data_IF_702750061994
#
_entry.id   IF_702750061994
#
_cell.length_a   1.000
_cell.length_b   1.000
_cell.length_c   1.000
_cell.angle_alpha   90.00
_cell.angle_beta   90.00
_cell.angle_gamma   90.00
#
_symmetry.space_group_name_H-M   'P 1'
#
loop_
_entity.id
_entity.type
_entity.pdbx_description
1 polymer ?
#
# COMPACT_ATOMS: atom_id res chain seq x y z
N UNK A 1 11.30 -5.64 20.00
CA UNK A 1 11.72 -6.23 18.56
C UNK A 1 11.57 -7.67 18.40
N UNK A 2 11.19 -8.37 17.53
CA UNK A 2 10.84 -9.50 16.81
C UNK A 2 12.02 -10.34 16.80
N UNK A 3 12.09 -11.59 17.97
CA UNK A 3 13.24 -12.56 17.97
C UNK A 3 13.37 -13.85 17.36
N UNK A 4 13.05 -13.66 16.20
CA UNK A 4 12.64 -14.73 15.21
C UNK A 4 13.50 -15.32 14.78
N UNK A 5 13.87 -16.92 14.98
CA UNK A 5 14.89 -17.78 14.20
C UNK A 5 14.95 -17.73 12.83
N UNK A 6 13.98 -17.53 12.16
CA UNK A 6 13.56 -17.44 10.82
C UNK A 6 13.92 -15.86 10.09
N UNK A 7 14.46 -14.85 10.44
CA UNK A 7 14.62 -13.24 9.81
C UNK A 7 15.44 -13.04 11.19
N UNK A 8 16.14 -11.76 11.22
CA UNK A 8 17.58 -11.02 11.38
C UNK A 8 16.86 -10.22 12.10
N UNK A 9 17.02 -9.51 12.70
CA UNK A 9 16.60 -8.46 13.74
C UNK A 9 16.62 -7.45 12.98
N UNK A 10 15.72 -6.67 12.43
CA UNK A 10 16.17 -5.58 11.59
C UNK A 10 14.83 -4.66 11.32
N UNK A 11 15.10 -3.30 11.56
CA UNK A 11 13.66 -2.31 11.23
C UNK A 11 13.38 -2.94 9.90
N UNK A 12 12.00 -3.16 9.56
CA UNK A 12 10.99 -3.42 8.51
C UNK A 12 10.70 -2.09 8.80
N UNK A 13 11.43 -1.01 7.33
CA UNK A 13 10.88 0.34 7.01
C UNK A 13 10.74 0.25 5.33
N UNK A 14 10.01 0.82 4.45
CA UNK A 14 9.86 0.86 3.40
C UNK A 14 10.17 2.79 2.85
N UNK A 15 11.48 2.84 2.65
CA UNK A 15 12.20 3.97 2.33
C UNK A 15 11.92 4.41 0.95
N UNK A 16 11.04 3.92 0.06
CA UNK A 16 11.15 3.71 -1.65
C UNK A 16 9.84 5.07 -1.78
N UNK A 17 9.12 5.33 -0.38
CA UNK A 17 8.05 6.58 -0.96
C UNK A 17 8.70 7.86 -0.03
N UNK A 18 10.09 7.85 0.34
CA UNK A 18 10.31 9.19 0.81
C UNK A 18 11.01 9.86 0.45
N UNK A 19 10.66 11.25 -0.17
CA UNK A 19 11.15 12.26 -0.49
C UNK A 19 12.64 12.29 -0.40
N UNK A 20 13.60 12.99 -1.22
CA UNK A 20 15.12 12.45 -1.04
C UNK A 20 15.83 13.62 -0.70
N UNK A 21 15.07 14.89 -0.09
CA UNK A 21 15.54 16.31 0.36
C UNK A 21 14.36 16.95 0.94
N UNK A 22 14.24 17.94 1.97
CA UNK A 22 13.47 18.68 2.53
C UNK A 22 12.42 19.34 1.56
N UNK A 23 12.96 20.24 0.44
CA UNK A 23 12.04 20.73 -0.33
C UNK A 23 10.84 19.58 -0.86
N UNK A 24 11.51 18.12 -1.42
CA UNK A 24 10.58 17.07 -1.66
C UNK A 24 9.27 16.99 -0.71
N UNK A 25 9.44 16.92 0.68
CA UNK A 25 8.86 16.88 1.47
C UNK A 25 7.50 17.76 1.74
N UNK A 26 8.22 19.41 1.66
CA UNK A 26 7.37 20.25 1.85
C UNK A 26 6.56 20.29 0.45
N UNK A 27 6.67 20.34 -0.86
CA UNK A 27 6.12 20.23 -1.98
C UNK A 27 4.92 18.67 -1.62
N UNK A 28 5.63 17.60 -1.88
CA UNK A 28 4.63 16.20 -1.47
C UNK A 28 3.35 16.12 -1.17
N UNK A 29 2.28 16.90 -0.21
CA UNK A 29 1.10 17.90 -0.05
C UNK A 29 0.46 17.86 -1.73
N UNK A 30 1.13 19.08 -2.68
CA UNK A 30 0.94 19.82 -3.45
C UNK A 30 1.05 18.83 -4.55
N UNK A 31 2.22 17.82 -4.84
CA UNK A 31 2.62 16.72 -5.95
C UNK A 31 1.35 16.09 -5.87
N UNK A 32 0.46 15.72 -4.65
CA UNK A 32 -0.52 14.62 -4.47
C UNK A 32 -1.97 15.55 -5.50
N UNK A 33 -2.03 16.39 -5.32
CA UNK A 33 -3.11 17.05 -6.28
C UNK A 33 -2.65 17.22 -7.88
N UNK A 34 -1.28 17.06 -8.44
CA UNK A 34 -1.28 17.52 -9.70
C UNK A 34 -0.60 16.06 -10.54
N UNK A 35 0.21 15.38 -9.54
CA UNK A 35 0.85 14.14 -10.54
C UNK A 35 0.36 12.75 -9.77
N UNK A 36 -0.12 12.22 -10.65
CA UNK A 36 -0.87 10.68 -10.50
C UNK A 36 0.10 9.61 -10.54
N UNK A 37 1.82 9.57 -10.83
CA UNK A 37 2.61 9.09 -10.45
C UNK A 37 3.94 8.84 -10.90
N UNK A 38 4.65 9.50 -10.09
CA UNK A 38 6.20 9.50 -10.61
C UNK A 38 7.09 8.80 -10.04
N UNK A 39 7.53 7.47 -10.96
CA UNK A 39 8.50 6.84 -10.91
C UNK A 39 10.00 7.18 -11.10
N UNK A 40 10.87 7.87 -10.14
CA UNK A 40 12.24 8.09 -10.65
C UNK A 40 13.27 6.75 -10.46
N UNK A 41 13.21 5.91 -11.08
CA UNK A 41 13.71 4.99 -11.33
C UNK A 41 13.10 4.01 -9.83
N UNK A 42 13.65 3.06 -8.62
CA UNK A 42 13.08 2.48 -7.88
C UNK A 42 12.08 3.55 -6.45
N UNK A 43 12.16 4.52 -6.60
CA UNK A 43 11.47 5.95 -6.53
C UNK A 43 10.32 5.60 -6.39
N UNK A 44 8.87 5.20 -5.80
CA UNK A 44 7.57 5.86 -5.94
C UNK A 44 7.42 6.55 -5.55
N UNK A 45 6.98 7.94 -5.65
CA UNK A 45 6.81 9.23 -5.05
C UNK A 45 5.74 8.96 -5.20
N UNK A 46 4.83 9.12 -3.91
CA UNK A 46 3.37 10.13 -4.35
C UNK A 46 2.10 9.09 -3.36
N UNK A 47 1.51 7.80 -4.33
CA UNK A 47 0.96 7.26 -4.05
C UNK A 47 1.07 5.65 -4.68
N UNK A 48 0.80 4.98 -4.05
CA UNK A 48 0.42 3.14 -4.74
C UNK A 48 -0.37 2.86 -5.59
N UNK A 49 -2.13 3.76 -5.55
CA UNK A 49 -2.98 4.22 -6.72
C UNK A 49 -3.07 5.29 -7.01
N UNK A 50 -3.71 5.88 -8.75
CA UNK A 50 -3.14 6.92 -9.02
C UNK A 50 -4.86 7.68 -9.07
N UNK A 51 -4.94 8.58 -7.49
CA UNK A 51 -6.06 9.02 -7.57
C UNK A 51 -5.23 10.76 -7.51
N UNK A 52 -6.12 11.81 -7.09
CA UNK A 52 -5.49 12.81 -6.81
C UNK A 52 -6.16 13.92 -5.67
N UNK A 53 -5.65 14.39 -4.93
CA UNK A 53 -6.35 15.14 -3.60
C UNK A 53 -5.79 16.48 -3.28
N UNK A 54 -6.31 17.44 -3.10
CA UNK A 54 -5.54 18.78 -2.64
C UNK A 54 -6.03 18.72 -1.30
N UNK A 55 -6.23 17.70 -0.28
CA UNK A 55 -6.84 17.74 0.75
C UNK A 55 -5.60 18.18 1.74
N UNK A 56 -4.23 17.40 1.53
CA UNK A 56 -3.25 17.71 2.10
C UNK A 56 -2.21 18.84 1.97
N UNK A 57 -2.40 19.19 0.67
CA UNK A 57 -2.33 20.95 0.32
C UNK A 57 -2.78 21.67 1.19
N UNK A 58 -4.08 21.80 1.30
CA UNK A 58 -5.25 22.83 1.94
C UNK A 58 -4.55 22.97 3.40
N UNK A 59 -4.46 21.69 3.67
CA UNK A 59 -4.12 21.74 5.45
C UNK A 59 -2.53 22.63 5.90
N UNK A 60 -1.96 22.61 4.62
CA UNK A 60 -0.41 23.34 4.43
C UNK A 60 -0.76 24.70 4.75
N UNK A 61 -1.87 24.78 3.87
CA UNK A 61 -2.34 26.78 3.33
C UNK A 61 -3.11 27.06 5.08
N UNK A 62 -4.16 26.29 4.90
CA UNK A 62 -4.92 26.63 6.45
C UNK A 62 -4.26 27.22 8.09
N UNK A 63 -3.10 25.88 7.59
CA UNK A 63 -2.53 26.00 9.76
C UNK A 63 -2.06 27.55 9.19
N UNK A 64 -1.10 27.61 8.59
CA UNK A 64 -0.47 28.77 8.65
C UNK A 64 -1.42 30.30 8.51
N UNK A 65 -2.78 30.30 7.89
CA UNK A 65 -3.36 31.11 7.57
C UNK A 65 -4.23 31.11 9.53
N UNK A 66 -4.78 30.19 9.97
CA UNK A 66 -5.15 30.04 11.89
C UNK A 66 -3.98 30.75 12.41
N UNK A 67 -2.63 30.51 12.58
CA UNK A 67 -2.00 31.01 12.96
C UNK A 67 -1.31 32.36 13.19
N UNK A 68 -1.39 33.25 11.78
CA UNK A 68 -1.43 34.55 11.50
C UNK A 68 -2.93 35.14 11.98
N UNK A 69 -3.56 34.78 11.83
CA UNK A 69 -5.15 35.22 11.82
C UNK A 69 -5.22 35.35 13.49
N UNK A 70 -4.89 34.30 14.47
CA UNK A 70 -4.23 34.30 15.76
C UNK A 70 -3.81 35.05 16.34
N UNK A 71 -2.42 35.04 16.16
CA UNK A 71 -1.33 36.10 15.88
C UNK A 71 -1.86 37.76 16.15
N UNK A 72 -3.11 37.77 14.77
CA UNK A 72 -3.41 39.83 14.16
C UNK A 72 -4.49 39.77 15.81
N UNK A 73 -4.84 38.56 16.47
CA UNK A 73 -6.12 38.60 16.98
C UNK A 73 -5.54 38.78 18.63
N UNK A 74 -4.26 38.67 19.03
CA UNK A 74 -3.91 38.94 19.93
C UNK A 74 -4.06 39.90 21.02
N UNK A 75 -4.84 40.22 21.78
CA UNK A 75 -5.32 41.82 22.48
C UNK A 75 -3.66 41.86 22.69
N UNK A 76 -3.56 43.28 23.03
CA UNK A 76 -2.47 44.11 24.01
C UNK A 76 -2.61 43.92 25.31
N UNK A 77 -3.81 43.26 25.72
CA UNK A 77 -4.15 42.45 27.21
C UNK A 77 -3.64 41.25 26.96
N UNK A 78 -2.49 40.89 27.88
CA UNK A 78 -1.99 38.83 27.14
C UNK A 78 -3.05 38.17 27.39
N UNK A 79 -4.39 38.13 27.10
CA UNK A 79 -5.38 36.69 27.24
C UNK A 79 -5.21 36.70 25.76
N UNK A 80 -5.22 35.08 25.23
CA UNK A 80 -5.78 34.32 24.33
C UNK A 80 -6.96 34.66 24.80
N UNK A 81 -7.81 34.67 23.86
CA UNK A 81 -9.44 34.45 24.08
C UNK A 81 -9.58 32.56 23.82
N UNK A 82 -10.43 31.88 24.78
CA UNK A 82 -10.79 30.74 24.55
C UNK A 82 -10.67 29.75 23.06
N UNK A 83 -11.59 30.75 22.26
CA UNK A 83 -11.73 30.36 20.71
C UNK A 83 -10.65 30.58 19.90
N UNK A 84 -9.31 30.75 20.46
CA UNK A 84 -8.09 30.99 19.77
C UNK A 84 -7.17 29.92 20.09
N UNK A 85 -7.30 29.71 21.48
CA UNK A 85 -6.34 28.26 21.96
C UNK A 85 -6.85 27.42 21.21
N UNK A 86 -8.03 27.08 21.09
CA UNK A 86 -9.11 25.73 20.57
C UNK A 86 -8.11 25.74 19.09
N UNK A 87 -8.45 26.85 18.29
CA UNK A 87 -7.88 26.97 17.40
C UNK A 87 -6.04 26.53 17.16
N UNK A 88 -5.56 27.32 18.16
CA UNK A 88 -3.91 26.81 18.27
C UNK A 88 -3.83 25.42 18.12
N UNK A 89 -4.42 24.80 19.51
CA UNK A 89 -4.36 23.49 19.74
C UNK A 89 -4.63 22.28 18.12
N UNK A 90 -5.85 22.81 17.65
CA UNK A 90 -6.10 22.30 16.27
C UNK A 90 -5.13 21.71 15.40
N UNK A 91 -4.28 23.78 15.03
CA UNK A 91 -3.61 23.56 13.81
C UNK A 91 -2.38 22.95 14.43
N UNK A 92 -1.72 22.62 15.25
CA UNK A 92 -0.94 22.10 15.99
C UNK A 92 -0.85 21.27 16.14
N UNK A 93 -2.25 20.07 16.44
CA UNK A 93 -2.50 18.81 16.35
C UNK A 93 -2.32 18.48 14.81
N UNK A 94 -3.10 18.82 14.13
CA UNK A 94 -3.00 18.80 12.76
C UNK A 94 -1.40 19.03 11.82
N UNK A 95 -0.47 19.86 12.12
CA UNK A 95 0.62 20.31 11.84
C UNK A 95 1.72 18.92 12.50
N UNK A 96 1.60 18.81 13.56
CA UNK A 96 2.23 17.87 14.12
C UNK A 96 1.94 16.42 13.80
N UNK A 97 0.35 15.82 13.87
CA UNK A 97 0.19 15.20 13.37
C UNK A 97 0.90 14.66 11.53
N UNK A 98 0.73 15.76 10.63
CA UNK A 98 1.49 15.62 9.67
C UNK A 98 2.98 15.07 9.22
N UNK A 99 3.75 16.21 10.29
CA UNK A 99 5.43 16.29 10.00
C UNK A 99 5.56 14.45 10.62
N UNK A 100 4.60 13.88 11.72
CA UNK A 100 4.84 12.57 12.53
C UNK A 100 4.63 11.44 11.13
N UNK A 101 3.67 11.65 10.37
CA UNK A 101 3.33 10.29 9.36
C UNK A 101 3.82 10.85 8.27
N UNK A 102 4.49 11.73 7.97
CA UNK A 102 5.02 12.04 6.80
C UNK A 102 6.38 11.66 6.91
N UNK A 103 7.06 11.56 8.20
CA UNK A 103 8.63 11.06 8.24
C UNK A 103 8.43 9.66 8.96
N UNK A 104 7.22 9.24 9.36
CA UNK A 104 7.30 7.65 9.22
C UNK A 104 6.46 7.08 7.96
N UNK A 105 6.49 8.02 7.28
CA UNK A 105 5.78 6.66 6.07
C UNK A 105 5.94 6.99 4.78
N UNK A 106 6.08 8.59 4.13
CA UNK A 106 5.35 9.94 3.26
C UNK A 106 5.12 9.17 2.08
N UNK A 107 3.65 8.19 2.06
CA UNK A 107 2.51 7.70 1.32
C UNK A 107 1.63 8.28 1.62
N UNK A 108 0.85 8.26 0.57
CA UNK A 108 -0.94 8.67 0.38
C UNK A 108 -1.70 7.88 1.84
N UNK A 109 -1.21 6.46 1.86
CA UNK A 109 -1.93 5.73 2.76
C UNK A 109 -2.12 6.24 4.03
N UNK A 110 -1.17 7.13 4.82
CA UNK A 110 -1.41 7.21 5.82
C UNK A 110 -1.19 8.93 5.81
N UNK A 111 -2.04 9.83 4.81
CA UNK A 111 -2.08 11.28 4.60
C UNK A 111 -3.91 11.38 4.50
N UNK A 112 -4.58 9.75 4.19
CA UNK A 112 -6.01 9.43 4.51
C UNK A 112 -6.32 10.10 5.56
N UNK A 113 -5.72 9.64 6.67
CA UNK A 113 -6.37 9.93 8.06
C UNK A 113 -6.58 11.78 8.14
N UNK A 114 -5.05 12.34 7.57
CA UNK A 114 -5.62 13.92 7.90
C UNK A 114 -6.53 14.62 6.56
N UNK A 115 -6.76 13.69 5.55
CA UNK A 115 -7.63 14.22 4.39
C UNK A 115 -9.45 13.65 4.87
N UNK A 116 -9.08 12.91 5.63
CA UNK A 116 -10.34 12.24 6.25
C UNK A 116 -10.83 13.80 7.63
N UNK A 117 -10.07 14.33 8.06
CA UNK A 117 -9.94 15.85 8.98
C UNK A 117 -10.13 16.68 8.36
N UNK A 118 -9.55 16.55 7.13
CA UNK A 118 -9.17 18.07 6.54
C UNK A 118 -10.11 19.35 6.21
N UNK A 119 -11.50 18.55 5.74
CA UNK A 119 -12.86 19.36 5.47
C UNK A 119 -13.05 19.64 6.66
N UNK A 120 -13.39 19.24 7.71
CA UNK A 120 -13.57 19.70 9.13
C UNK A 120 -12.78 20.67 9.75
N UNK A 121 -11.58 20.83 9.34
CA UNK A 121 -10.67 21.55 10.14
C UNK A 121 -10.41 22.76 9.32
N UNK A 122 -11.17 22.39 7.77
CA UNK A 122 -11.33 23.49 6.88
C UNK A 122 -12.10 24.06 6.99
N UNK A 123 -13.56 24.05 7.27
CA UNK A 123 -14.90 24.38 7.71
C UNK A 123 -14.68 25.40 8.80
N UNK A 124 -14.56 24.73 10.32
CA UNK A 124 -13.76 25.46 11.14
C UNK A 124 -12.85 26.64 11.57
N UNK A 125 -12.09 26.46 10.37
CA UNK A 125 -10.90 27.17 10.28
C UNK A 125 -11.49 28.69 9.25
N UNK A 126 -12.62 28.30 8.08
CA UNK A 126 -13.09 29.25 7.14
C UNK A 126 -14.06 30.05 8.44
N UNK A 127 -14.76 29.16 9.02
CA UNK A 127 -15.56 29.80 9.96
C UNK A 127 -15.27 31.12 10.71
N UNK A 128 -13.88 30.79 11.48
CA UNK A 128 -13.38 31.31 12.48
C UNK A 128 -12.96 32.48 12.07
N UNK A 129 -12.08 32.12 10.78
CA UNK A 129 -11.65 33.32 9.68
C UNK A 129 -12.33 34.74 9.32
N UNK A 130 -13.81 34.16 8.93
CA UNK A 130 -14.37 35.33 8.48
C UNK A 130 -15.62 35.76 9.70
N UNK A 131 -16.04 37.09 9.14
CA UNK A 131 -16.82 37.68 9.74
C UNK A 131 -18.24 37.75 9.70
N UNK A 132 -18.90 37.36 10.91
CA UNK A 132 -20.39 37.33 11.03
C UNK A 132 -21.21 37.30 9.63
N UNK A 133 -21.37 38.11 9.46
CA UNK A 133 -22.47 38.53 7.80
C UNK A 133 -21.59 37.77 6.40
N UNK A 134 -20.14 37.29 6.74
CA UNK A 134 -19.61 36.84 5.65
C UNK A 134 -19.68 35.18 5.90
N UNK A 135 -20.01 35.16 7.46
CA UNK A 135 -20.60 33.79 7.74
C UNK A 135 -21.30 32.85 7.27
N UNK A 136 -22.78 33.81 7.10
CA UNK A 136 -23.96 33.60 6.46
C UNK A 136 -23.56 33.01 4.81
N UNK A 137 -22.95 33.64 3.99
CA UNK A 137 -22.53 33.52 2.70
C UNK A 137 -21.27 32.13 3.03
N UNK A 138 -20.50 32.24 3.64
CA UNK A 138 -19.72 31.24 4.11
C UNK A 138 -19.66 30.01 4.89
N UNK A 139 -20.66 29.77 5.22
CA UNK A 139 -21.14 28.55 5.63
C UNK A 139 -22.42 27.85 4.64
N UNK A 140 -23.10 28.39 3.99
CA UNK A 140 -23.59 28.04 2.55
C UNK A 140 -22.32 27.95 1.41
N UNK A 141 -21.63 28.34 1.26
CA UNK A 141 -20.15 28.02 0.60
C UNK A 141 -19.80 26.83 1.23
N UNK A 142 -19.85 26.92 2.19
CA UNK A 142 -19.05 26.01 2.70
C UNK A 142 -19.29 24.68 2.73
N UNK A 143 -20.98 24.60 3.68
CA UNK A 143 -21.57 23.65 3.05
C UNK A 143 -21.93 23.27 1.99
N UNK A 144 -21.94 23.95 0.22
CA UNK A 144 -21.93 23.78 -0.70
C UNK A 144 -20.49 23.49 -1.10
N UNK A 145 -19.59 23.65 -0.61
CA UNK A 145 -18.08 23.20 -0.37
C UNK A 145 -18.23 22.07 -0.37
N UNK A 146 -18.89 21.43 0.82
CA UNK A 146 -18.69 19.92 1.64
C UNK A 146 -19.44 18.84 0.73
N UNK A 147 -20.66 20.28 -0.06
CA UNK A 147 -21.54 18.99 -0.44
C UNK A 147 -20.94 19.19 -1.96
N UNK A 148 -20.53 19.96 -2.94
CA UNK A 148 -19.96 19.81 -4.10
C UNK A 148 -17.98 18.87 -3.87
N UNK A 149 -17.67 18.70 -2.57
CA UNK A 149 -17.00 17.70 -2.36
C UNK A 149 -17.23 16.31 -2.01
N UNK A 150 -18.66 16.00 -1.71
CA UNK A 150 -19.11 14.72 -1.57
C UNK A 150 -19.77 14.56 -2.67
N UNK A 151 -20.03 15.40 -3.52
CA UNK A 151 -20.52 14.96 -4.80
C UNK A 151 -19.58 15.27 -5.96
N UNK A 152 -18.14 15.89 -5.63
CA UNK A 152 -16.98 15.32 -6.83
C UNK A 152 -16.61 14.28 -6.21
N UNK A 153 -16.58 13.85 -4.93
CA UNK A 153 -16.73 12.04 -5.06
C UNK A 153 -17.80 11.10 -5.47
N UNK A 154 -19.23 11.52 -5.83
CA UNK A 154 -20.81 10.91 -6.15
C UNK A 154 -20.73 11.37 -7.40
N UNK A 155 -20.42 12.83 -7.88
CA UNK A 155 -20.85 13.05 -9.45
C UNK A 155 -20.06 12.83 -10.39
N UNK A 156 -18.60 12.68 -10.06
CA UNK A 156 -17.58 11.82 -10.63
C UNK A 156 -18.00 10.02 -10.49
N UNK A 157 -19.25 9.48 -9.76
CA UNK A 157 -19.32 8.94 -10.47
C UNK A 157 -19.81 8.58 -11.62
N UNK A 158 -18.83 7.17 -11.83
CA UNK A 158 -18.54 6.27 -13.27
C UNK A 158 -17.59 6.95 -13.69
N UNK A 159 -17.06 8.10 -13.95
CA UNK A 159 -15.64 8.18 -14.86
C UNK A 159 -14.97 8.70 -14.96
N UNK A 160 -14.80 9.79 -13.75
CA UNK A 160 -13.42 10.00 -13.44
C UNK A 160 -12.00 8.96 -12.58
N UNK A 161 -12.94 7.78 -12.57
CA UNK A 161 -12.37 6.73 -11.94
C UNK A 161 -12.78 5.49 -12.08
N UNK A 162 -12.62 5.21 -13.49
CA UNK A 162 -13.19 4.19 -14.49
C UNK A 162 -11.80 3.09 -14.06
N UNK A 163 -10.61 3.78 -13.63
CA UNK A 163 -9.78 2.88 -13.25
C UNK A 163 -9.95 2.81 -11.20
N UNK A 164 -10.81 3.15 -10.62
CA UNK A 164 -11.01 3.01 -9.67
C UNK A 164 -12.35 2.25 -8.54
N UNK A 165 -12.00 0.97 -9.90
CA UNK A 165 -12.15 -0.24 -9.29
C UNK A 165 -10.35 -0.64 -8.26
N UNK A 166 -10.89 -0.57 -6.99
CA UNK A 166 -9.54 -0.50 -6.00
C UNK A 166 -9.03 -2.19 -6.31
N UNK A 167 -8.72 -2.98 -7.50
CA UNK A 167 -8.67 -4.23 -7.74
C UNK A 167 -9.92 -4.55 -7.06
N UNK A 168 -10.80 -4.22 -7.05
CA UNK A 168 -12.93 -4.98 -6.81
C UNK A 168 -12.68 -5.56 -7.06
N UNK A 169 -13.79 -6.34 -6.90
CA UNK A 169 -14.52 -6.70 -8.27
C UNK A 169 -15.97 -6.75 -7.72
N UNK A 170 -17.16 -6.58 -8.95
CA UNK A 170 -18.51 -6.29 -8.89
C UNK A 170 -18.81 -7.42 -7.38
N UNK A 171 -19.51 -7.26 -7.04
CA UNK A 171 -20.40 -8.40 -6.06
C UNK A 171 -20.92 -9.30 -7.28
N UNK A 172 -20.29 -10.62 -7.02
CA UNK A 172 -21.18 -12.04 -7.60
C UNK A 172 -20.77 -13.33 -6.92
N UNK A 173 -21.80 -14.35 -7.60
CA UNK A 173 -21.83 -15.14 -7.00
C UNK A 173 -20.37 -15.67 -6.49
N UNK A 174 -19.15 -15.90 -7.13
CA UNK A 174 -18.41 -16.37 -6.61
C UNK A 174 -17.07 -14.85 -6.37
N UNK A 175 -16.15 -14.94 -5.14
CA UNK A 175 -15.33 -13.71 -5.13
C UNK A 175 -14.58 -13.24 -6.00
N UNK A 176 -13.91 -14.55 -6.55
CA UNK A 176 -12.63 -14.35 -7.22
C UNK A 176 -13.08 -14.87 -9.42
N UNK A 177 -14.16 -15.11 -9.33
CA UNK A 177 -14.67 -15.63 -10.36
C UNK A 177 -13.94 -17.21 -10.76
N UNK A 178 -13.60 -17.63 -9.76
CA UNK A 178 -12.76 -18.97 -9.51
C UNK A 178 -13.87 -20.01 -8.87
N UNK A 179 -14.40 -21.26 -9.61
CA UNK A 179 -14.84 -22.78 -9.28
C UNK A 179 -13.89 -23.83 -8.62
N UNK A 180 -13.95 -23.84 -7.52
CA UNK A 180 -13.04 -24.69 -6.24
C UNK A 180 -13.47 -26.36 -6.87
N UNK A 181 -14.17 -26.90 -8.57
CA UNK A 181 -13.73 -27.96 -9.03
C UNK A 181 -12.76 -27.87 -9.70
N UNK A 182 -12.62 -27.00 -10.07
CA UNK A 182 -11.10 -26.87 -11.33
C UNK A 182 -9.79 -27.34 -10.52
N UNK A 183 -9.93 -27.46 -9.63
CA UNK A 183 -8.30 -27.69 -8.61
C UNK A 183 -8.36 -28.90 -8.15
N UNK A 184 -9.24 -29.92 -8.24
CA UNK A 184 -9.27 -31.45 -7.72
C UNK A 184 -8.12 -32.19 -8.53
N UNK A 185 -7.74 -31.57 -9.62
CA UNK A 185 -6.18 -32.10 -10.03
C UNK A 185 -4.86 -32.24 -9.34
N UNK A 186 -5.54 -31.17 -8.46
CA UNK A 186 -3.74 -30.56 -7.93
C UNK A 186 -3.80 -30.99 -6.23
N UNK A 187 -4.58 -32.41 -6.28
CA UNK A 187 -4.79 -33.01 -4.80
C UNK A 187 -3.03 -33.50 -4.39
N UNK A 188 -2.74 -33.81 -3.26
CA UNK A 188 -1.44 -34.23 -2.33
C UNK A 188 -0.28 -33.38 -3.21
N UNK A 189 -0.26 -32.31 -4.16
CA UNK A 189 0.99 -31.25 -4.68
C UNK A 189 1.16 -30.55 -3.46
N UNK A 190 2.62 -30.10 -4.06
CA UNK A 190 3.59 -28.82 -3.24
C UNK A 190 2.73 -27.54 -4.59
N UNK A 191 1.87 -26.19 -4.32
CA UNK A 191 1.82 -25.22 -4.74
C UNK A 191 3.25 -23.92 -4.14
N UNK A 192 3.93 -23.82 -5.17
CA UNK A 192 4.88 -22.78 -5.03
C UNK A 192 4.56 -21.40 -5.90
N UNK A 193 3.65 -20.42 -4.86
CA UNK A 193 3.39 -19.55 -5.11
C UNK A 193 4.61 -18.71 -5.47
N UNK A 194 4.33 -18.04 -6.36
CA UNK A 194 5.50 -16.56 -6.95
C UNK A 194 5.07 -15.46 -6.25
N UNK A 195 5.76 -14.61 -6.94
CA UNK A 195 5.86 -12.75 -6.39
C UNK A 195 5.40 -12.68 -6.29
N UNK A 196 3.89 -12.65 -7.14
CA UNK A 196 2.48 -11.92 -7.14
C UNK A 196 1.82 -12.15 -6.17
N UNK A 197 0.80 -11.52 -5.66
CA UNK A 197 0.16 -11.63 -4.23
C UNK A 197 -0.68 -13.09 -4.71
N UNK A 198 -0.39 -13.87 -4.88
CA UNK A 198 -1.46 -15.11 -5.30
C UNK A 198 -2.21 -15.59 -4.46
N UNK A 199 -2.08 -15.72 -2.94
CA UNK A 199 -2.67 -16.14 -1.65
C UNK A 199 -3.77 -16.41 -1.98
N UNK A 200 -4.69 -15.33 -2.16
CA UNK A 200 -6.29 -15.42 -2.73
C UNK A 200 -6.64 -16.53 -3.42
N UNK A 201 -5.73 -17.13 -4.10
CA UNK A 201 -5.68 -18.61 -4.93
C UNK A 201 -5.98 -19.90 -3.81
N UNK A 202 -5.20 -19.72 -2.44
CA UNK A 202 -5.37 -21.04 -1.73
C UNK A 202 -6.21 -21.70 -1.80
N UNK A 203 -7.66 -20.68 -0.75
CA UNK A 203 -8.82 -21.55 -0.66
C UNK A 203 -9.60 -22.39 -1.69
N UNK A 204 -9.15 -22.45 -2.74
CA UNK A 204 -9.42 -23.24 -4.06
C UNK A 204 -9.23 -24.75 -4.02
N UNK A 205 -8.05 -24.49 -3.62
CA UNK A 205 -6.66 -26.18 -4.02
C UNK A 205 -7.70 -26.91 -2.90
N UNK A 206 -7.64 -28.32 -2.98
CA UNK A 206 -7.84 -29.17 -2.17
C UNK A 206 -6.97 -28.94 -0.76
N UNK A 207 -7.87 -29.30 0.31
CA UNK A 207 -7.17 -29.27 1.56
C UNK A 207 -5.66 -29.70 1.70
N UNK A 208 -5.39 -30.82 0.84
CA UNK A 208 -4.66 -31.97 1.35
C UNK A 208 -2.84 -30.97 0.60
N UNK A 209 -3.42 -30.11 -0.24
CA UNK A 209 -1.85 -29.54 -0.80
C UNK A 209 -1.52 -28.75 -0.38
N UNK A 210 -0.18 -28.50 -0.11
CA UNK A 210 0.67 -28.03 0.22
C UNK A 210 0.87 -26.81 -0.12
N UNK A 211 1.51 -25.53 0.42
CA UNK A 211 1.31 -24.45 -0.14
C UNK A 211 2.57 -23.61 0.85
N UNK A 212 3.60 -23.11 -0.10
CA UNK A 212 4.54 -22.32 0.67
C UNK A 212 4.35 -20.73 -0.85
N UNK A 213 4.96 -19.52 -0.04
CA UNK A 213 5.24 -18.47 -0.82
C UNK A 213 7.00 -18.47 -0.89
N UNK A 214 7.41 -17.71 -2.35
CA UNK A 214 8.37 -17.17 -2.30
C UNK A 214 9.03 -15.98 -1.40
N UNK A 215 9.81 -16.35 -0.67
CA UNK A 215 10.34 -15.33 0.08
C UNK A 215 10.81 -13.89 -0.61
N UNK A 216 10.94 -13.72 -2.07
CA UNK A 216 11.92 -12.60 -2.57
C UNK A 216 11.54 -11.25 -1.80
N UNK A 217 10.88 -10.88 -0.76
CA UNK A 217 10.79 -9.54 -0.24
C UNK A 217 11.05 -9.71 0.90
N UNK A 218 11.28 -10.63 1.49
CA UNK A 218 12.16 -11.13 3.04
C UNK A 218 13.66 -10.82 2.48
N UNK A 219 14.28 -10.03 2.71
CA UNK A 219 15.87 -9.74 3.25
C UNK A 219 16.46 -10.25 4.14
N UNK A 220 17.50 -10.94 3.86
CA UNK A 220 17.72 -11.06 5.61
C UNK A 220 16.87 -12.54 6.45
N UNK A 221 16.53 -13.27 5.08
CA UNK A 221 16.69 -15.38 5.58
C UNK A 221 17.54 -15.53 6.13
N UNK A 222 17.45 -16.84 7.30
CA UNK A 222 18.56 -17.14 8.11
C UNK A 222 18.88 -18.17 7.28
N UNK A 223 19.81 -19.26 7.60
CA UNK A 223 19.95 -20.66 6.79
C UNK A 223 19.02 -21.81 7.48
N UNK A 224 18.44 -21.44 8.80
CA UNK A 224 17.83 -22.18 9.26
C UNK A 224 16.13 -21.98 8.27
N UNK A 225 15.89 -20.95 8.22
CA UNK A 225 14.73 -20.87 7.32
C UNK A 225 15.29 -21.57 5.51
N UNK A 226 15.99 -21.17 5.23
CA UNK A 226 16.25 -21.92 4.17
C UNK A 226 16.14 -23.42 4.15
N UNK A 227 16.80 -23.80 5.14
CA UNK A 227 17.29 -25.46 5.37
C UNK A 227 15.33 -25.93 5.42
N UNK A 228 14.88 -25.22 5.70
CA UNK A 228 13.24 -25.74 6.95
C UNK A 228 12.33 -25.65 5.13
N UNK A 229 12.40 -24.34 4.66
CA UNK A 229 11.45 -24.08 3.41
C UNK A 229 12.66 -25.70 1.96
N UNK A 230 13.45 -25.42 2.03
CA UNK A 230 14.33 -26.87 1.40
C UNK A 230 13.63 -28.24 1.63
N UNK A 231 13.37 -28.37 3.03
CA UNK A 231 13.64 -29.50 3.82
C UNK A 231 11.33 -30.09 2.81
N UNK A 232 10.82 -28.75 2.97
CA UNK A 232 9.62 -28.84 2.40
C UNK A 232 9.14 -29.53 0.63
N UNK A 233 10.29 -28.56 0.24
CA UNK A 233 10.39 -28.59 -1.19
C UNK A 233 11.16 -30.39 -1.62
N UNK A 234 11.66 -30.72 -0.41
CA UNK A 234 12.43 -32.01 -0.90
C UNK A 234 11.35 -33.34 -0.93
N UNK A 235 10.26 -32.66 -0.07
CA UNK A 235 9.47 -34.38 0.15
C UNK A 235 8.15 -34.27 -0.82
N UNK A 236 8.07 -32.91 -1.36
CA UNK A 236 6.97 -33.29 -2.42
C UNK A 236 7.40 -33.60 -3.61
N UNK A 237 6.53 -34.74 -4.11
CA UNK A 237 6.57 -35.29 -5.45
C UNK A 237 5.81 -35.09 -6.67
N UNK A 238 4.49 -34.08 -6.34
CA UNK A 238 4.29 -33.05 -7.75
C UNK A 238 4.61 -31.46 -6.94
N UNK A 239 5.46 -30.58 -8.48
CA UNK A 239 4.97 -29.59 -7.78
C UNK A 239 4.66 -28.56 -8.74
N UNK A 240 4.09 -27.31 -8.37
CA UNK A 240 3.30 -26.71 -9.00
C UNK A 240 3.75 -24.81 -8.75
N UNK A 241 4.42 -24.03 -9.60
CA UNK A 241 4.30 -22.67 -9.03
C UNK A 241 3.32 -22.34 -10.21
N UNK A 242 3.06 -21.45 -9.18
CA UNK A 242 1.95 -20.47 -9.39
C UNK A 242 2.69 -18.81 -9.66
N UNK A 243 2.04 -18.07 -10.80
CA UNK A 243 2.51 -17.06 -11.48
C UNK A 243 1.46 -16.17 -11.85
N UNK A 244 1.95 -14.54 -11.95
CA UNK A 244 0.91 -13.56 -12.64
C UNK A 244 1.04 -13.93 -14.14
N UNK A 245 0.29 -14.43 -15.09
CA UNK A 245 0.94 -14.45 -15.99
C UNK A 245 1.89 -13.52 -16.82
N UNK A 246 1.80 -12.48 -16.33
CA UNK A 246 2.92 -11.13 -17.35
C UNK A 246 4.41 -11.55 -16.99
N UNK A 247 4.75 -12.02 -15.76
CA UNK A 247 6.07 -12.32 -14.90
C UNK A 247 6.61 -13.46 -14.99
N UNK A 248 6.08 -14.82 -16.07
CA UNK A 248 6.67 -15.60 -16.04
C UNK A 248 8.01 -16.06 -16.67
N UNK A 249 8.71 -14.91 -17.09
CA UNK A 249 10.21 -15.00 -17.48
C UNK A 249 10.79 -14.98 -16.38
N UNK A 250 10.75 -13.47 -15.92
CA UNK A 250 11.42 -12.47 -14.35
C UNK A 250 12.22 -13.57 -13.95
N UNK A 251 11.06 -14.59 -12.85
CA UNK A 251 11.55 -15.52 -11.96
C UNK A 251 12.08 -16.84 -12.35
N UNK A 252 12.50 -17.05 -13.69
CA UNK A 252 13.19 -18.72 -14.34
C UNK A 252 14.46 -18.87 -13.54
N UNK A 253 14.94 -17.61 -13.60
CA UNK A 253 16.61 -17.53 -13.16
C UNK A 253 16.94 -17.66 -11.88
N UNK A 254 16.04 -16.70 -10.47
CA UNK A 254 15.79 -16.56 -9.22
C UNK A 254 15.26 -18.07 -8.82
N UNK A 255 14.26 -19.10 -9.37
CA UNK A 255 13.76 -20.11 -9.03
C UNK A 255 14.82 -21.35 -9.14
N UNK A 256 15.26 -21.77 -10.52
CA UNK A 256 16.39 -22.06 -10.74
C UNK A 256 17.76 -21.91 -9.82
N UNK A 257 18.13 -20.63 -9.18
CA UNK A 257 19.57 -20.63 -8.74
C UNK A 257 19.45 -20.61 -7.32
N UNK A 258 18.14 -20.20 -6.43
CA UNK A 258 18.08 -19.88 -5.18
C UNK A 258 17.36 -21.58 -4.91
N UNK A 259 16.48 -21.85 -5.34
CA UNK A 259 15.79 -23.01 -4.76
C UNK A 259 16.11 -23.83 -5.39
N UNK A 260 16.64 -24.26 -6.50
CA UNK A 260 16.57 -25.34 -7.32
C UNK A 260 15.19 -26.29 -8.31
N UNK A 261 14.40 -25.21 -8.70
CA UNK A 261 13.31 -25.31 -8.81
C UNK A 261 13.59 -24.88 -10.25
N UNK A 262 12.91 -25.83 -11.24
CA UNK A 262 12.55 -25.93 -12.96
C UNK A 262 11.57 -25.94 -13.09
N UNK A 263 11.00 -24.64 -13.55
CA UNK A 263 9.75 -24.40 -14.42
C UNK A 263 9.37 -25.04 -15.35
N UNK A 264 8.70 -25.66 -16.23
CA UNK A 264 8.23 -25.54 -17.15
C UNK A 264 7.01 -24.92 -17.70
N UNK A 265 7.49 -23.34 -18.47
CA UNK A 265 6.58 -22.77 -18.43
C UNK A 265 5.57 -23.21 -19.78
N UNK A 266 5.91 -23.93 -20.84
CA UNK A 266 5.29 -24.17 -21.87
C UNK A 266 3.67 -25.11 -21.46
N UNK A 267 4.24 -25.67 -20.07
CA UNK A 267 2.87 -26.56 -19.94
C UNK A 267 2.21 -25.76 -18.81
N UNK A 268 1.96 -24.35 -18.79
CA UNK A 268 1.30 -23.82 -17.78
C UNK A 268 0.25 -23.89 -18.46
N UNK A 269 -0.60 -24.12 -17.20
CA UNK A 269 -2.62 -23.27 -17.33
C UNK A 269 -2.97 -22.45 -17.21
N UNK A 270 -3.68 -21.31 -17.82
CA UNK A 270 -3.96 -20.56 -17.66
C UNK A 270 -5.63 -20.07 -17.07
N UNK A 271 -5.36 -19.67 -16.15
CA UNK A 271 -6.68 -19.54 -15.35
C UNK A 271 -7.28 -17.79 -15.25
N UNK A 272 -8.25 -17.42 -15.91
CA UNK A 272 -8.72 -16.00 -15.84
C UNK A 272 -9.66 -15.86 -14.46
N UNK A 273 -9.40 -15.24 -13.48
CA UNK A 273 -9.94 -14.26 -12.15
C UNK A 273 -9.83 -13.22 -12.40
N UNK A 274 -11.04 -12.54 -11.35
CA UNK A 274 -11.63 -12.01 -12.01
C UNK A 274 -10.30 -10.45 -10.99
N UNK A 275 -9.45 -10.94 -10.18
CA UNK A 275 -8.55 -9.55 -9.72
C UNK A 275 -7.29 -10.06 -10.35
N UNK A 276 -6.72 -11.04 -10.90
CA UNK A 276 -5.50 -11.29 -11.55
C UNK A 276 -5.39 -12.69 -12.77
N UNK A 277 -4.95 -12.26 -13.66
CA UNK A 277 -4.25 -13.96 -14.31
C UNK A 277 -3.53 -14.25 -14.47
N UNK A 278 -4.27 -15.72 -13.25
CA UNK A 278 -2.80 -16.52 -13.04
C UNK A 278 -2.69 -17.61 -13.80
N UNK A 279 -1.22 -18.21 -13.99
CA UNK A 279 -0.55 -19.28 -14.79
C UNK A 279 -0.55 -19.97 -13.27
N UNK A 280 -0.89 -21.54 -13.82
CA UNK A 280 0.22 -22.66 -12.90
C UNK A 280 0.65 -23.63 -13.72
N UNK A 281 2.18 -23.89 -13.70
CA UNK A 281 3.23 -24.77 -14.49
C UNK A 281 3.79 -25.63 -13.28
N UNK A 282 3.42 -26.62 -14.04
CA UNK A 282 4.46 -28.21 -13.32
C UNK A 282 5.91 -27.50 -13.05
N UNK A 283 6.30 -28.22 -12.01
CA UNK A 283 7.53 -27.85 -11.67
C UNK A 283 8.28 -28.98 -11.28
N UNK A 284 9.39 -29.13 -11.48
CA UNK A 284 10.33 -30.17 -11.09
C UNK A 284 11.65 -29.83 -10.20
N UNK A 285 12.50 -30.50 -9.47
CA UNK A 285 13.51 -30.27 -8.79
C UNK A 285 14.72 -30.70 -9.80
N UNK A 286 16.00 -29.74 -9.72
CA UNK A 286 17.07 -30.02 -10.65
C UNK A 286 17.52 -30.94 -9.55
N UNK A 287 18.44 -32.15 -10.65
CA UNK A 287 18.52 -33.44 -9.86
C UNK A 287 20.12 -33.05 -9.28
N UNK A 288 20.85 -32.51 -9.67
CA UNK A 288 22.17 -31.79 -9.15
C UNK A 288 21.64 -31.17 -8.00
N UNK A 289 21.94 -31.74 -6.94
CA UNK A 289 21.77 -31.13 -5.47
C UNK A 289 21.19 -29.33 -5.31
N UNK A 290 20.52 -29.58 -3.80
CA UNK A 290 19.89 -28.33 -3.49
C UNK A 290 20.98 -27.17 -3.40
N UNK A 291 20.89 -25.93 -4.18
CA UNK A 291 21.75 -24.30 -4.19
C UNK A 291 22.40 -24.02 -3.04
N UNK A 292 23.94 -24.36 -2.63
CA UNK A 292 24.29 -23.69 -1.44
C UNK A 292 23.73 -23.15 -0.68
N UNK A 293 23.31 -23.35 0.70
CA UNK A 293 22.89 -22.51 1.33
C UNK A 293 23.57 -20.72 1.19
N UNK A 294 22.85 -19.63 1.00
CA UNK A 294 23.46 -18.70 1.39
C UNK A 294 23.80 -18.38 2.54
N UNK A 295 24.97 -18.23 2.72
CA UNK A 295 25.81 -18.08 3.90
C UNK A 295 25.45 -16.87 4.32
N UNK A 296 24.62 -16.32 4.91
CA UNK A 296 24.05 -15.16 5.12
C UNK A 296 24.71 -14.88 6.56
N UNK A 297 25.20 -13.75 7.07
CA UNK A 297 26.54 -13.56 7.88
C UNK A 297 25.72 -14.02 9.33
N UNK A 298 26.21 -15.11 9.98
CA UNK A 298 25.81 -15.43 10.95
C UNK A 298 26.95 -15.09 11.96
N UNK A 299 25.82 -14.11 12.88
CA UNK A 299 25.78 -13.14 13.60
C UNK A 299 25.95 -13.64 15.21
N UNK A 300 27.26 -14.01 15.21
CA UNK A 300 27.55 -14.55 17.00
C UNK A 300 26.59 -13.45 17.93
#
# INVERSE_FOLDING_TARGET
IFHSPFMAPRAIHDGRWFPVDFAGYLALPFRLAFVHHHTTGNHLVGMEIPFRTLFPALVLILVPAVYFWAYAKRSSTCRFKPSVIEMYFLATFVLLSFIVWEKMFSYYRYFSAIETIAPAFSLVSLARLLSWRRMRSASIAGAALFVALIASGSLYGTHALADTNWGREQFGRTYFGINKGEFGKYENSLLVLGTAPLGFMVPYFPNTDQVIGLPERIPYLTARFQKNYLKKLSKAKDIYYLSSSPNIERHKLLLAEMYGIHVDFQRCEKYHTAALAVAICPASRRSSGLPPLAEGPDLK
#
